data_IF_453938935865
#
_entry.id   IF_453938935865
#
_cell.length_a   1.000
_cell.length_b   1.000
_cell.length_c   1.000
_cell.angle_alpha   90.00
_cell.angle_beta   90.00
_cell.angle_gamma   90.00
#
_symmetry.space_group_name_H-M   'P 1'
#
loop_
_entity.id
_entity.type
_entity.pdbx_description
1 polymer ?
#
# COMPACT_ATOMS: atom_id res chain seq x y z
N UNK A 1 -0.84 -6.18 10.06
CA UNK A 1 0.48 -5.33 10.82
C UNK A 1 0.14 -3.64 10.92
N UNK A 2 0.24 -3.44 12.58
CA UNK A 2 0.85 -1.77 12.71
C UNK A 2 1.84 -1.69 13.31
N UNK A 3 1.97 -1.05 12.68
CA UNK A 3 3.80 -0.41 13.07
C UNK A 3 3.78 1.19 13.15
N UNK A 4 4.58 1.57 14.28
CA UNK A 4 4.88 3.22 13.92
C UNK A 4 6.75 3.33 13.69
N UNK A 5 6.98 4.02 12.81
CA UNK A 5 8.05 4.04 12.28
C UNK A 5 8.75 5.57 12.27
N UNK A 6 10.01 5.56 12.96
CA UNK A 6 10.36 6.73 12.97
C UNK A 6 11.30 7.26 11.91
N UNK A 7 11.21 7.81 11.11
CA UNK A 7 11.95 8.85 9.71
C UNK A 7 12.53 9.88 10.09
N UNK A 8 13.47 10.23 10.04
CA UNK A 8 14.21 11.39 10.24
C UNK A 8 13.20 12.62 10.90
N UNK A 9 12.76 11.87 12.36
CA UNK A 9 12.57 12.98 13.51
C UNK A 9 10.85 12.72 13.00
N UNK A 10 10.13 11.90 12.11
CA UNK A 10 9.07 12.12 11.90
C UNK A 10 8.12 10.79 11.92
N UNK A 11 7.57 10.69 12.95
CA UNK A 11 6.36 9.25 13.07
C UNK A 11 5.51 9.26 11.93
N UNK A 12 5.93 7.69 11.35
CA UNK A 12 5.04 7.28 10.25
C UNK A 12 4.08 6.13 10.32
N UNK A 13 3.47 6.03 10.39
CA UNK A 13 2.57 4.99 10.65
C UNK A 13 2.42 4.06 9.83
N UNK A 14 2.95 2.34 9.88
CA UNK A 14 2.91 1.61 8.52
C UNK A 14 1.92 0.30 9.26
N UNK A 15 0.68 0.17 7.51
CA UNK A 15 -0.08 -1.02 8.28
C UNK A 15 0.08 -1.71 7.07
N UNK A 16 -0.03 -3.06 7.23
CA UNK A 16 0.52 -4.24 6.45
C UNK A 16 -0.90 -5.03 6.25
N UNK A 17 -1.64 -5.17 5.22
CA UNK A 17 -2.84 -6.58 5.14
C UNK A 17 -2.13 -7.39 3.78
N UNK A 18 -2.93 -8.21 3.86
CA UNK A 18 -2.94 -9.21 3.13
C UNK A 18 -5.26 -9.67 2.85
N UNK A 19 -5.14 -9.51 1.94
CA UNK A 19 -7.39 -9.43 2.03
C UNK A 19 -7.35 -10.57 1.34
N UNK A 20 -8.75 -11.36 1.33
CA UNK A 20 -8.85 -13.00 0.87
C UNK A 20 -9.46 -12.68 -0.43
N UNK A 21 -9.27 -13.46 -0.99
CA UNK A 21 -9.89 -13.44 -2.34
C UNK A 21 -11.12 -13.90 -3.01
N UNK A 22 -12.33 -13.29 -1.93
CA UNK A 22 -13.62 -13.14 -2.15
C UNK A 22 -13.80 -11.78 -1.79
N UNK A 23 -14.87 -11.04 -2.92
CA UNK A 23 -14.51 -9.22 -3.22
C UNK A 23 -15.24 -8.94 -1.56
N UNK A 24 -16.97 -10.25 -1.41
CA UNK A 24 -17.10 -9.61 -0.27
C UNK A 24 -16.54 -9.74 1.21
N UNK A 25 -15.31 -10.48 1.07
CA UNK A 25 -14.96 -10.81 2.09
C UNK A 25 -13.81 -9.63 2.46
N UNK A 26 -13.34 -9.13 1.25
CA UNK A 26 -12.47 -8.04 0.92
C UNK A 26 -12.92 -6.91 1.63
N UNK A 27 -14.32 -6.57 1.03
CA UNK A 27 -15.44 -5.05 1.07
C UNK A 27 -15.12 -5.17 2.96
N UNK A 28 -15.41 -6.52 3.63
CA UNK A 28 -15.63 -6.36 4.93
C UNK A 28 -14.23 -6.33 5.61
N UNK A 29 -13.11 -6.82 4.98
CA UNK A 29 -11.92 -6.72 5.45
C UNK A 29 -11.53 -4.95 5.46
N UNK A 30 -11.53 -4.22 4.27
CA UNK A 30 -11.38 -2.99 4.38
C UNK A 30 -12.44 -2.22 5.29
N UNK A 31 -14.01 -2.40 5.40
CA UNK A 31 -14.05 -1.80 6.12
C UNK A 31 -13.80 -1.87 7.81
N UNK A 32 -13.20 -2.90 8.33
CA UNK A 32 -12.13 -3.45 9.38
C UNK A 32 -11.26 -2.15 9.67
N UNK A 33 -10.42 -2.15 8.23
CA UNK A 33 -9.13 -1.52 8.25
C UNK A 33 -9.55 -0.19 8.39
N UNK A 34 -10.41 0.25 7.95
CA UNK A 34 -11.37 1.89 8.40
C UNK A 34 -11.00 1.91 9.73
N UNK A 35 -12.14 1.50 10.05
CA UNK A 35 -12.62 1.63 11.95
C UNK A 35 -10.64 1.42 12.21
N UNK A 36 -10.08 0.67 12.17
CA UNK A 36 -8.96 0.07 12.82
C UNK A 36 -7.90 1.50 13.01
N UNK A 37 -7.49 2.44 11.29
CA UNK A 37 -6.89 3.61 11.07
C UNK A 37 -7.82 4.49 11.81
N UNK A 38 -8.94 4.68 12.31
CA UNK A 38 -9.88 5.87 12.70
C UNK A 38 -9.66 5.49 14.42
N UNK A 39 -9.34 4.54 14.53
CA UNK A 39 -9.29 4.05 15.84
C UNK A 39 -7.69 4.53 16.33
N UNK A 40 -6.59 4.30 16.02
CA UNK A 40 -5.10 3.65 16.28
C UNK A 40 -4.15 4.99 15.31
N UNK A 41 -4.31 5.23 14.50
CA UNK A 41 -3.76 6.66 13.76
C UNK A 41 -4.32 8.03 13.99
N UNK A 42 -3.52 8.65 13.92
CA UNK A 42 -4.33 10.29 14.05
C UNK A 42 -4.47 10.07 12.87
N UNK A 43 -5.46 11.45 12.59
CA UNK A 43 -6.48 11.81 11.44
C UNK A 43 -5.50 12.35 10.14
N UNK A 44 -4.16 13.13 10.85
CA UNK A 44 -3.22 13.92 10.15
C UNK A 44 -1.86 13.38 10.25
N UNK A 45 -1.50 12.04 10.77
CA UNK A 45 -0.44 11.61 10.93
C UNK A 45 0.00 11.00 9.55
N UNK A 46 1.11 11.11 9.10
CA UNK A 46 1.64 10.64 8.09
C UNK A 46 1.12 8.70 8.07
N UNK A 47 0.98 8.17 6.56
CA UNK A 47 0.46 6.65 7.09
C UNK A 47 0.50 6.52 5.53
N UNK A 48 1.19 4.67 5.64
CA UNK A 48 1.61 3.88 4.83
C UNK A 48 0.29 3.01 5.05
N UNK A 49 -0.18 2.35 3.93
CA UNK A 49 -0.95 0.84 3.81
C UNK A 49 -0.43 0.21 2.68
N UNK A 50 0.04 -0.85 3.09
CA UNK A 50 0.47 -1.57 2.05
C UNK A 50 0.43 -3.49 1.62
N UNK A 51 0.42 -4.24 1.10
CA UNK A 51 0.64 -5.99 0.96
C UNK A 51 -0.21 -6.29 -0.21
N UNK A 52 -0.58 -7.17 -0.21
CA UNK A 52 -1.64 -7.69 -1.16
C UNK A 52 -3.43 -7.70 -0.82
N UNK A 53 -3.49 -6.88 -1.95
CA UNK A 53 -5.30 -6.96 -1.88
C UNK A 53 -6.27 -7.54 -2.59
N UNK A 54 -5.60 -8.62 -3.47
CA UNK A 54 -6.30 -9.85 -3.94
C UNK A 54 -6.98 -9.03 -4.83
N UNK A 55 -6.83 -7.81 -5.68
CA UNK A 55 -8.11 -7.05 -5.79
C UNK A 55 -7.36 -6.55 -7.80
N UNK A 56 -8.14 -7.68 -7.96
CA UNK A 56 -8.19 -7.50 -10.10
C UNK A 56 -8.16 -6.46 -10.35
N UNK A 57 -9.24 -4.79 -10.14
CA UNK A 57 -9.82 -4.23 -10.50
C UNK A 57 -9.44 -2.63 -10.06
N UNK A 58 -10.48 -1.51 -9.71
CA UNK A 58 -10.27 -0.55 -9.01
C UNK A 58 -10.69 -0.24 -7.62
N UNK A 59 -11.52 -1.13 -7.16
CA UNK A 59 -12.42 -1.49 -5.98
C UNK A 59 -11.44 -0.73 -4.91
N UNK A 60 -10.00 -1.48 -4.68
CA UNK A 60 -9.23 -1.28 -3.36
C UNK A 60 -8.98 0.42 -3.89
N UNK A 61 -8.81 0.80 -4.81
CA UNK A 61 -8.18 1.86 -5.01
C UNK A 61 -9.23 3.13 -5.06
N UNK A 62 -10.59 2.88 -5.12
CA UNK A 62 -11.60 3.78 -4.65
C UNK A 62 -11.88 3.62 -3.18
N UNK A 63 -12.09 2.66 -2.76
CA UNK A 63 -11.96 2.75 -1.16
C UNK A 63 -11.06 3.24 -0.04
N UNK A 64 -9.60 3.07 -0.49
CA UNK A 64 -8.59 3.70 -0.13
C UNK A 64 -8.69 5.63 0.00
N UNK A 65 -8.87 5.42 -1.62
CA UNK A 65 -8.95 6.97 -1.58
C UNK A 65 -10.25 7.90 -1.01
N UNK A 66 -11.32 6.77 -0.47
CA UNK A 66 -12.82 7.53 0.17
C UNK A 66 -12.05 7.64 1.65
N UNK A 67 -10.56 6.78 2.12
CA UNK A 67 -10.12 7.49 3.22
C UNK A 67 -8.86 8.17 3.83
N UNK A 68 -8.92 8.88 2.44
CA UNK A 68 -7.63 10.04 1.91
C UNK A 68 -6.70 9.34 1.63
N UNK A 69 -6.32 8.22 1.66
CA UNK A 69 -5.10 7.23 1.07
C UNK A 69 -5.23 7.18 -0.34
N UNK A 70 -3.69 7.32 -0.82
CA UNK A 70 -3.41 7.91 -2.04
C UNK A 70 -1.92 6.76 -2.60
N UNK A 71 -2.21 6.21 -3.67
CA UNK A 71 -0.99 5.20 -4.43
C UNK A 71 -0.35 6.20 -5.50
N UNK A 72 0.20 5.70 -6.22
CA UNK A 72 1.38 6.78 -7.43
C UNK A 72 0.25 6.19 -8.39
N UNK A 73 0.41 7.35 -9.25
CA UNK A 73 -0.62 7.65 -10.63
C UNK A 73 0.23 7.12 -11.67
N UNK A 74 1.27 7.00 -11.80
CA UNK A 74 1.74 6.43 -12.76
C UNK A 74 1.28 4.66 -13.40
N UNK A 75 2.25 4.96 -14.09
CA UNK A 75 2.31 3.39 -14.91
C UNK A 75 2.07 2.01 -13.66
N UNK A 76 1.17 1.03 -13.91
CA UNK A 76 1.12 -0.03 -12.97
C UNK A 76 2.23 -0.86 -13.21
N UNK A 77 2.31 -1.63 -12.32
CA UNK A 77 3.21 -2.13 -11.96
C UNK A 77 2.85 -3.48 -11.86
N UNK A 78 2.78 -4.61 -12.35
CA UNK A 78 2.34 -5.95 -12.06
C UNK A 78 3.21 -6.47 -11.17
N UNK A 79 2.39 -7.69 -10.30
CA UNK A 79 3.51 -8.20 -9.37
C UNK A 79 2.72 -9.56 -9.66
N UNK A 80 1.88 -9.95 -10.21
CA UNK A 80 1.03 -11.48 -9.96
C UNK A 80 0.66 -12.15 -11.41
N UNK A 81 0.88 -13.28 -11.97
CA UNK A 81 1.81 -14.21 -11.30
C UNK A 81 3.46 -13.68 -11.33
N UNK A 82 4.55 -14.01 -10.24
CA UNK A 82 5.74 -13.29 -10.80
C UNK A 82 6.56 -13.71 -12.36
N UNK A 83 6.32 -14.84 -12.75
CA UNK A 83 7.13 -15.70 -13.71
C UNK A 83 6.45 -14.58 -15.03
N UNK A 84 5.37 -14.41 -15.18
CA UNK A 84 4.43 -13.89 -16.26
C UNK A 84 3.86 -12.58 -15.44
N UNK A 85 3.98 -11.02 -15.10
CA UNK A 85 3.33 -10.60 -14.41
C UNK A 85 1.89 -9.86 -15.14
N UNK A 86 1.16 -9.80 -14.72
CA UNK A 86 -0.09 -9.77 -15.32
C UNK A 86 -1.10 -8.88 -14.46
N UNK A 87 -0.90 -8.81 -13.20
CA UNK A 87 -1.59 -8.46 -12.11
C UNK A 87 -1.29 -7.27 -11.27
N UNK A 88 -1.83 -6.36 -11.14
CA UNK A 88 -1.03 -5.68 -10.37
C UNK A 88 -1.89 -5.53 -8.64
N UNK A 89 -1.78 -6.98 -7.70
CA UNK A 89 -2.38 -7.38 -6.43
C UNK A 89 -1.55 -6.69 -5.41
N UNK A 90 -0.44 -6.26 -5.52
CA UNK A 90 0.06 -5.81 -4.72
C UNK A 90 -0.23 -4.25 -4.70
N UNK A 91 0.11 -3.55 -3.59
CA UNK A 91 -0.34 -1.92 -3.98
C UNK A 91 0.28 -1.35 -2.70
N UNK A 92 0.67 -0.12 -2.75
CA UNK A 92 1.27 0.85 -1.88
C UNK A 92 0.40 1.95 -1.52
N UNK A 93 -0.56 2.53 -0.20
CA UNK A 93 -1.07 4.10 -0.31
C UNK A 93 -0.69 4.84 0.28
N UNK A 94 -0.67 5.95 0.69
CA UNK A 94 0.23 6.69 1.67
C UNK A 94 -0.99 7.69 1.48
N UNK A 95 -1.13 8.14 3.49
CA UNK A 95 -1.77 9.93 3.13
C UNK A 95 -0.54 10.85 3.74
N UNK A 96 -0.54 12.00 4.00
CA UNK A 96 0.70 12.60 4.65
C UNK A 96 1.86 12.11 4.15
N UNK A 97 2.21 11.94 2.88
CA UNK A 97 3.29 11.93 2.28
C UNK A 97 2.91 11.89 1.07
N UNK A 98 3.40 12.49 -0.31
CA UNK A 98 3.51 12.52 -1.61
C UNK A 98 4.07 10.73 -2.75
N UNK A 99 2.94 9.99 -3.06
CA UNK A 99 3.67 9.10 -3.98
C UNK A 99 4.50 9.47 -4.98
N UNK A 100 6.01 9.37 -5.67
CA UNK A 100 6.58 9.52 -6.43
C UNK A 100 7.05 8.91 -7.15
N UNK A 101 7.31 7.28 -7.05
CA UNK A 101 7.75 6.08 -7.97
C UNK A 101 7.04 5.03 -7.73
N UNK A 102 6.91 3.90 -8.26
CA UNK A 102 6.53 2.33 -7.85
C UNK A 102 7.49 1.63 -9.32
N UNK A 103 7.96 0.98 -8.78
CA UNK A 103 8.75 -0.16 -9.24
C UNK A 103 8.91 -1.04 -9.28
N UNK A 104 8.92 -2.53 -9.80
CA UNK A 104 9.34 -4.05 -9.93
C UNK A 104 10.22 -4.37 -10.10
N UNK A 105 11.02 -4.62 -8.99
CA UNK A 105 12.79 -5.90 -9.60
C UNK A 105 12.42 -6.59 -10.70
N UNK A 106 13.21 -6.42 -11.48
CA UNK A 106 13.47 -7.44 -12.40
C UNK A 106 14.65 -8.77 -11.78
N UNK A 107 14.07 -9.49 -12.70
CA UNK A 107 15.31 -10.74 -12.55
C UNK A 107 14.52 -12.17 -11.95
N UNK A 108 15.43 -13.47 -12.83
CA UNK A 108 14.88 -14.77 -12.61
C UNK A 108 15.05 -14.91 -10.97
N UNK A 109 15.80 -14.32 -10.03
CA UNK A 109 15.82 -14.82 -8.71
C UNK A 109 14.30 -14.41 -7.85
N UNK A 110 13.88 -13.61 -8.49
CA UNK A 110 12.36 -12.73 -7.87
C UNK A 110 11.36 -13.78 -7.57
N UNK A 111 11.15 -14.52 -9.23
CA UNK A 111 10.29 -15.95 -9.45
C UNK A 111 10.73 -16.89 -8.82
N UNK A 112 11.76 -17.06 -8.29
CA UNK A 112 12.39 -17.99 -7.50
C UNK A 112 11.68 -18.10 -5.70
N UNK A 113 11.69 -16.87 -5.64
CA UNK A 113 11.45 -16.69 -4.09
C UNK A 113 10.05 -16.63 -3.75
N UNK A 114 9.17 -16.28 -4.93
CA UNK A 114 7.69 -16.28 -4.68
C UNK A 114 6.85 -15.84 -5.87
N UNK A 115 5.47 -16.47 -5.98
CA UNK A 115 4.39 -16.10 -6.96
C UNK A 115 4.05 -15.08 -7.09
N UNK A 116 4.62 -13.86 -5.77
CA UNK A 116 4.37 -12.39 -6.67
C UNK A 116 6.14 -11.79 -6.46
N UNK A 117 5.59 -10.83 -7.40
CA UNK A 117 7.07 -10.09 -6.99
C UNK A 117 7.33 -8.66 -6.09
N UNK A 118 8.50 -7.98 -5.71
CA UNK A 118 8.07 -7.60 -4.71
C UNK A 118 7.52 -6.00 -5.56
N UNK A 119 7.28 -5.27 -5.17
CA UNK A 119 6.61 -3.94 -5.54
C UNK A 119 7.30 -2.76 -4.47
N UNK A 120 8.36 -1.80 -5.29
CA UNK A 120 8.83 -0.53 -4.09
C UNK A 120 7.99 0.53 -4.72
N UNK A 121 7.76 1.23 -3.18
CA UNK A 121 7.12 2.34 -3.69
C UNK A 121 8.06 3.47 -3.47
N UNK A 122 8.41 4.56 -3.57
CA UNK A 122 9.04 6.06 -3.25
C UNK A 122 7.79 6.66 -2.98
N UNK A 123 8.18 7.42 -2.26
CA UNK A 123 7.39 8.53 -1.07
C UNK A 123 8.73 10.03 -1.25
N UNK A 124 7.82 10.84 -1.43
CA UNK A 124 8.40 12.22 -0.72
C UNK A 124 7.79 12.49 0.66
N UNK A 125 8.59 12.86 1.67
CA UNK A 125 7.83 13.08 3.48
C UNK A 125 7.97 14.48 2.77
N UNK A 126 7.01 14.81 3.76
CA UNK A 126 6.23 16.32 3.93
C UNK A 126 7.59 17.06 4.55
N UNK A 127 7.83 18.31 4.35
CA UNK A 127 8.55 18.48 5.06
C UNK A 127 8.52 18.94 6.30
N UNK A 128 9.59 18.54 7.50
CA UNK A 128 9.38 19.07 8.63
C UNK A 128 8.85 20.15 9.39
N UNK A 129 8.08 20.72 9.52
CA UNK A 129 6.91 21.04 10.04
C UNK A 129 8.06 22.43 11.19
N UNK A 130 8.24 23.41 9.87
CA UNK A 130 9.43 24.50 10.93
C UNK A 130 9.44 24.44 12.11
N UNK A 131 10.93 23.97 13.21
CA UNK A 131 11.41 24.12 14.02
C UNK A 131 11.04 25.32 14.39
#
# INVERSE_FOLDING_TARGET
>A
LHSQVDLHGQAVHVVVVHLGLIRASRLRQIAQLERFIAREVPARAPLVVAGDFNDWGTMVRREMSGMGLFGYDGPVQPTFPSRMPLAQLDQVFARGMKPVGLQVPRGRIWWRMSDHLPLVAEFQLPEPAGR
#
